data_IF_769408532649
#
_entry.id   IF_769408532649
#
_cell.length_a   1.000
_cell.length_b   1.000
_cell.length_c   1.000
_cell.angle_alpha   90.00
_cell.angle_beta   90.00
_cell.angle_gamma   90.00
#
_symmetry.space_group_name_H-M   'P 1'
#
loop_
_entity.id
_entity.type
_entity.pdbx_description
1 polymer ?
#
# COMPACT_ATOMS: atom_id res chain seq x y z
N UNK A 1 -5.40 -20.55 11.43
CA UNK A 1 -5.54 -18.87 11.51
C UNK A 1 -6.17 -18.34 10.22
N UNK A 2 -7.54 -17.83 9.73
CA UNK A 2 -8.20 -17.52 8.66
C UNK A 2 -7.86 -15.88 9.37
N UNK A 3 -7.21 -15.30 9.16
CA UNK A 3 -6.82 -13.57 9.16
C UNK A 3 -6.87 -13.44 7.50
N UNK A 4 -8.11 -12.35 7.71
CA UNK A 4 -8.64 -11.93 6.17
C UNK A 4 -9.37 -10.01 6.41
N UNK A 5 -8.00 -9.20 6.14
CA UNK A 5 -7.91 -7.78 6.32
C UNK A 5 -8.86 -7.67 5.20
N UNK A 6 -9.93 -6.76 5.33
CA UNK A 6 -10.75 -6.41 4.41
C UNK A 6 -10.76 -4.89 4.82
N UNK A 7 -10.09 -4.04 3.73
CA UNK A 7 -9.71 -2.57 3.86
C UNK A 7 -10.23 -2.31 2.77
N UNK A 8 -10.80 -1.26 2.21
CA UNK A 8 -10.94 -0.85 0.83
C UNK A 8 -9.91 -0.08 0.88
N UNK A 9 -9.43 -0.22 -0.29
CA UNK A 9 -8.10 0.23 -1.15
C UNK A 9 -8.41 1.59 -1.22
N UNK A 10 -7.90 2.63 -0.08
CA UNK A 10 -8.25 4.16 -0.14
C UNK A 10 -7.54 4.51 -1.14
N UNK A 11 -8.95 5.54 -1.50
CA UNK A 11 -8.53 6.65 -3.01
C UNK A 11 -6.89 7.27 -2.92
N UNK A 12 -6.62 7.75 -2.04
CA UNK A 12 -5.13 8.06 -1.46
C UNK A 12 -3.77 6.82 -1.71
N UNK A 13 -4.20 5.95 -1.65
CA UNK A 13 -3.10 4.73 -2.08
C UNK A 13 -2.74 4.71 -3.44
N UNK A 14 -4.32 5.18 -3.82
CA UNK A 14 -4.28 4.76 -5.80
C UNK A 14 -3.61 5.66 -6.15
N UNK A 15 -4.20 7.63 -5.54
CA UNK A 15 -3.45 8.65 -6.12
C UNK A 15 -2.01 8.39 -6.06
N UNK A 16 -1.91 8.41 -4.82
CA UNK A 16 -0.18 8.63 -4.69
C UNK A 16 0.74 7.47 -5.15
N UNK A 17 -0.10 5.75 -5.54
CA UNK A 17 0.36 5.45 -6.63
C UNK A 17 0.62 5.57 -8.26
N UNK A 18 -0.32 6.12 -8.69
CA UNK A 18 -0.60 6.47 -9.77
C UNK A 18 0.55 7.45 -9.95
N UNK A 19 0.97 8.95 -9.48
CA UNK A 19 1.92 9.86 -9.39
C UNK A 19 3.16 8.85 -9.43
N UNK A 20 3.10 7.73 -8.80
CA UNK A 20 4.78 7.01 -8.75
C UNK A 20 5.21 6.43 -9.93
N UNK A 21 3.73 6.35 -10.38
CA UNK A 21 4.11 5.28 -12.37
C UNK A 21 3.97 4.19 -11.63
N UNK A 22 3.04 3.52 -10.59
CA UNK A 22 3.77 2.23 -10.20
C UNK A 22 2.60 1.28 -9.64
N UNK A 23 2.09 0.15 -10.50
CA UNK A 23 0.72 -0.85 -10.06
C UNK A 23 1.40 -1.17 -8.38
N UNK A 24 -0.09 -1.23 -7.80
CA UNK A 24 -0.28 -1.73 -6.14
C UNK A 24 0.36 -2.90 -6.49
N UNK A 25 0.15 -3.65 -7.47
CA UNK A 25 0.62 -5.39 -7.68
C UNK A 25 2.08 -5.32 -7.59
N UNK A 26 2.87 -4.26 -8.01
CA UNK A 26 4.66 -4.47 -7.78
C UNK A 26 4.56 -3.86 -6.30
N UNK A 27 3.92 -3.58 -5.57
CA UNK A 27 4.27 -3.29 -3.99
C UNK A 27 4.47 -4.25 -3.34
N UNK A 28 5.60 -4.62 -2.54
CA UNK A 28 6.05 -5.49 -1.70
C UNK A 28 5.23 -5.22 -0.45
N UNK A 29 4.49 -6.55 0.25
CA UNK A 29 3.97 -7.12 1.20
C UNK A 29 4.41 -5.64 2.34
N UNK A 30 5.62 -5.42 2.05
CA UNK A 30 6.09 -4.13 3.09
C UNK A 30 5.89 -2.84 2.93
N UNK A 31 5.98 -2.68 1.82
CA UNK A 31 5.46 -1.28 1.13
C UNK A 31 3.46 -0.79 1.58
N UNK A 32 3.28 -2.14 1.21
CA UNK A 32 1.36 -2.23 1.56
C UNK A 32 1.46 -1.57 2.96
N UNK A 33 2.18 -2.59 3.66
CA UNK A 33 1.92 -2.53 5.68
C UNK A 33 3.07 -1.24 5.63
N UNK A 34 3.37 -0.25 5.25
CA UNK A 34 3.88 1.45 5.60
C UNK A 34 2.78 2.21 5.13
N UNK A 35 2.19 1.65 3.61
CA UNK A 35 1.14 2.68 3.45
C UNK A 35 -0.22 2.71 4.51
N UNK A 36 -0.27 1.65 4.73
CA UNK A 36 -2.02 1.18 6.07
C UNK A 36 -1.10 2.05 7.64
N UNK A 37 0.29 1.82 7.99
CA UNK A 37 0.47 1.73 8.92
C UNK A 37 0.33 3.73 8.94
N UNK A 38 0.72 4.30 8.08
CA UNK A 38 0.52 5.87 8.01
C UNK A 38 -0.46 6.09 7.68
N UNK A 39 -1.36 5.83 6.83
CA UNK A 39 -2.93 6.01 6.99
C UNK A 39 -4.08 5.70 8.46
N UNK A 40 -3.25 4.80 9.27
CA UNK A 40 -3.72 4.29 10.25
C UNK A 40 -3.27 5.36 11.42
N UNK A 41 -2.29 5.68 11.33
CA UNK A 41 -1.42 6.40 12.16
C UNK A 41 -2.01 8.02 12.31
N UNK A 42 -1.98 8.82 10.88
CA UNK A 42 -3.03 10.04 10.30
C UNK A 42 -4.28 9.79 11.74
N UNK A 43 -5.15 8.97 11.09
CA UNK A 43 -6.13 8.63 11.34
C UNK A 43 -6.72 8.73 13.22
N UNK A 44 -5.60 7.97 13.59
CA UNK A 44 -5.38 8.29 15.36
C UNK A 44 -5.07 9.54 15.65
N UNK A 45 -4.86 10.24 15.02
CA UNK A 45 -3.86 11.46 15.21
C UNK A 45 -4.94 12.66 14.93
N UNK A 46 -6.04 12.41 14.28
CA UNK A 46 -6.91 13.36 13.31
C UNK A 46 -6.20 14.09 12.32
N UNK A 47 -5.53 13.54 11.37
CA UNK A 47 -4.72 14.12 10.51
C UNK A 47 -5.39 13.34 9.16
N UNK A 48 -5.76 13.72 8.40
CA UNK A 48 -6.18 13.41 6.97
C UNK A 48 -4.79 13.25 5.87
N UNK A 49 -4.46 12.44 5.79
CA UNK A 49 -2.84 12.02 4.74
C UNK A 49 -3.33 12.36 3.33
N UNK A 50 -2.87 12.99 2.50
CA UNK A 50 -3.17 13.26 1.12
C UNK A 50 -1.64 12.63 0.77
N UNK A 51 -2.38 12.45 -0.92
CA UNK A 51 -1.10 11.79 -1.36
C UNK A 51 0.25 12.51 -1.48
N UNK A 52 0.38 13.77 -1.69
CA UNK A 52 1.43 15.25 -0.71
C UNK A 52 2.17 14.57 0.40
N UNK A 53 0.88 14.29 0.94
CA UNK A 53 1.91 13.96 2.77
C UNK A 53 2.48 12.80 2.58
N UNK A 54 2.16 11.66 1.71
CA UNK A 54 2.91 10.70 1.23
C UNK A 54 3.67 10.42 0.64
N UNK A 55 3.79 11.59 -0.57
CA UNK A 55 5.17 11.90 -1.26
C UNK A 55 6.27 12.53 -0.38
N UNK A 56 5.77 13.14 0.48
CA UNK A 56 7.04 13.58 1.09
C UNK A 56 7.62 13.02 2.01
N UNK A 57 6.91 12.37 2.44
CA UNK A 57 7.29 11.17 3.64
C UNK A 57 8.04 10.09 3.06
N UNK A 58 8.07 9.39 1.83
CA UNK A 58 7.99 8.28 1.32
C UNK A 58 9.28 8.70 -0.08
N UNK A 59 9.77 7.51 -0.38
CA UNK A 59 10.83 7.61 -1.24
C UNK A 59 10.50 6.13 -2.11
N UNK A 60 10.26 5.80 -3.76
CA UNK A 60 10.13 4.46 -3.57
C UNK A 60 11.33 3.89 -3.65
N UNK A 61 11.19 2.30 -3.24
CA UNK A 61 12.76 1.92 -3.46
C UNK A 61 12.68 0.44 -4.32
N UNK A 62 13.82 -0.01 -4.71
CA UNK A 62 13.37 -1.52 -5.29
C UNK A 62 13.95 -2.04 -4.17
N UNK A 63 12.81 -3.36 -4.44
CA UNK A 63 13.19 -4.41 -3.18
C UNK A 63 13.38 -5.79 -3.51
N UNK A 64 14.68 -6.25 -3.26
CA UNK A 64 15.15 -7.57 -3.81
C UNK A 64 15.26 -7.72 -5.16
N UNK A 65 15.10 -9.36 -5.89
CA UNK A 65 15.74 -9.57 -7.14
C UNK A 65 14.15 -9.62 -8.06
N UNK A 66 13.02 -9.82 -7.01
CA UNK A 66 11.55 -9.55 -7.75
C UNK A 66 11.53 -8.20 -8.06
N UNK A 67 10.63 -8.14 -9.12
CA UNK A 67 10.73 -6.44 -9.73
C UNK A 67 9.84 -5.71 -8.78
N UNK A 68 9.61 -5.82 -7.28
CA UNK A 68 8.56 -5.47 -6.53
C UNK A 68 9.54 -3.81 -5.99
N UNK A 69 8.76 -2.73 -5.52
CA UNK A 69 8.80 -1.74 -5.01
C UNK A 69 8.34 -1.73 -3.71
N UNK A 70 8.86 -1.15 -2.67
CA UNK A 70 8.85 -1.01 -1.19
C UNK A 70 9.19 0.68 -1.57
N UNK A 71 8.67 1.06 0.08
CA UNK A 71 9.09 3.01 0.43
C UNK A 71 10.39 2.57 1.54
N UNK A 72 11.53 3.17 0.95
CA UNK A 72 12.00 4.27 1.99
C UNK A 72 11.80 5.84 2.54
N UNK A 73 11.89 6.06 3.91
CA UNK A 73 11.31 7.51 4.34
C UNK A 73 12.34 8.33 3.78
N UNK A 74 12.15 9.46 3.57
CA UNK A 74 12.80 10.70 2.84
C UNK A 74 13.43 10.69 4.37
N UNK A 75 14.84 12.24 3.61
CA UNK A 75 15.96 12.28 4.20
C UNK A 75 14.84 13.22 4.90
N UNK A 76 15.53 13.25 6.77
CA UNK A 76 14.88 13.78 8.18
C UNK A 76 12.66 13.16 8.10
N UNK A 77 12.82 12.23 7.89
CA UNK A 77 11.35 11.72 7.83
C UNK A 77 12.14 10.31 8.66
N UNK A 78 11.26 10.54 9.91
CA UNK A 78 11.95 8.81 10.79
C UNK A 78 9.94 8.24 11.36
N UNK A 79 9.15 8.35 10.20
CA UNK A 79 7.83 7.81 10.58
C UNK A 79 7.82 6.64 10.55
N UNK A 80 8.72 5.79 9.71
CA UNK A 80 8.99 4.68 9.32
C UNK A 80 9.66 3.58 10.45
N UNK A 81 10.41 3.96 11.20
CA UNK A 81 11.34 3.84 12.60
C UNK A 81 10.79 2.78 13.61
N UNK A 82 9.16 3.42 13.50
CA UNK A 82 8.66 2.39 14.87
C UNK A 82 8.19 0.83 14.07
N UNK A 83 8.13 1.01 13.09
CA UNK A 83 6.87 0.08 11.77
C UNK A 83 8.11 -1.38 12.03
N UNK A 84 7.77 -2.65 12.09
CA UNK A 84 8.68 -3.76 12.40
C UNK A 84 9.12 -4.18 10.97
N UNK A 85 10.27 -4.13 10.77
CA UNK A 85 10.81 -4.65 9.56
C UNK A 85 10.70 -5.78 9.08
N UNK A 86 10.08 -7.03 9.83
CA UNK A 86 9.99 -8.47 9.83
C UNK A 86 8.40 -8.43 8.74
N UNK A 87 8.24 -9.34 7.90
CA UNK A 87 7.02 -9.55 6.48
C UNK A 87 6.72 -10.78 7.24
N UNK A 88 7.53 -11.29 7.89
CA UNK A 88 7.24 -13.01 8.90
C UNK A 88 5.64 -13.06 9.45
N UNK A 89 4.91 -13.87 8.39
CA UNK A 89 3.12 -14.04 8.45
C UNK A 89 2.53 -12.82 8.17
N UNK A 90 3.27 -11.69 7.01
CA UNK A 90 2.49 -10.71 6.85
C UNK A 90 1.57 -11.29 5.54
N UNK A 91 2.64 -11.99 5.33
CA UNK A 91 1.69 -12.34 3.34
C UNK A 91 0.88 -13.67 3.57
N UNK A 92 0.88 -14.69 4.93
CA UNK A 92 0.36 -15.54 4.86
C UNK A 92 -1.33 -15.46 5.93
N UNK A 93 -1.11 -14.10 6.20
CA UNK A 93 -2.39 -13.48 7.65
C UNK A 93 -3.17 -11.79 6.53
N UNK A 94 -2.40 -11.46 5.77
CA UNK A 94 -3.00 -9.63 4.80
C UNK A 94 -3.54 -10.09 3.22
N UNK A 95 -2.89 -11.24 2.38
CA UNK A 95 -2.79 -11.20 1.09
C UNK A 95 -4.30 -11.70 0.70
N UNK A 96 -5.30 -11.33 0.55
CA UNK A 96 -6.35 -11.27 -0.08
C UNK A 96 -7.32 -10.66 -0.28
N UNK A 97 -7.32 -9.51 -1.22
CA UNK A 97 -7.71 -8.78 -1.78
C UNK A 97 -9.40 -9.00 -2.51
N UNK A 98 -9.94 -8.70 -2.38
CA UNK A 98 -11.52 -9.36 -3.86
C UNK A 98 -11.67 -8.01 -3.93
N UNK A 99 -11.49 -8.07 -5.52
CA UNK A 99 -11.80 -6.59 -6.18
C UNK A 99 -13.36 -6.89 -6.67
N UNK A 100 -14.06 -6.08 -5.77
CA UNK A 100 -15.37 -5.63 -5.95
C UNK A 100 -15.95 -4.32 -5.35
N UNK A 101 -17.23 -4.05 -5.77
CA UNK A 101 -17.55 -2.78 -5.22
C UNK A 101 -17.40 -2.62 -3.31
N UNK A 102 -17.39 -3.52 -2.77
CA UNK A 102 -17.30 -3.57 -1.49
C UNK A 102 -15.94 -3.19 -0.67
N UNK A 103 -14.83 -3.10 -1.85
CA UNK A 103 -13.81 -3.15 -1.30
C UNK A 103 -12.88 -2.03 -2.02
N UNK A 104 -13.56 -1.48 -3.35
CA UNK A 104 -12.96 -0.52 -4.34
C UNK A 104 -13.89 0.40 -4.94
N UNK A 105 -13.61 1.74 -4.47
CA UNK A 105 -14.70 2.71 -4.92
C UNK A 105 -14.87 2.05 -6.90
N UNK A 106 -16.49 1.99 -7.42
CA UNK A 106 -17.01 1.86 -8.65
C UNK A 106 -15.70 2.24 -9.85
N UNK A 107 -15.39 3.78 -9.79
CA UNK A 107 -14.76 4.15 -10.54
C UNK A 107 -13.68 3.93 -10.48
N UNK A 108 -13.11 2.92 -9.20
CA UNK A 108 -11.30 2.59 -9.77
C UNK A 108 -11.06 1.24 -10.43
N UNK A 109 -12.29 0.78 -10.10
CA UNK A 109 -12.26 -0.71 -10.44
C UNK A 109 -11.93 -1.04 -11.88
N UNK A 110 -11.90 -0.08 -12.94
CA UNK A 110 -11.32 0.24 -14.32
C UNK A 110 -9.82 -0.23 -14.06
N UNK A 111 -9.22 0.65 -13.17
CA UNK A 111 -7.72 0.16 -12.78
C UNK A 111 -6.93 -0.70 -12.48
N UNK A 112 -7.83 -1.54 -12.16
CA UNK A 112 -7.48 -2.73 -11.59
C UNK A 112 -7.42 -3.90 -12.42
N UNK A 113 -6.33 -4.98 -13.02
CA UNK A 113 -6.48 -6.22 -13.96
C UNK A 113 -7.50 -7.29 -12.48
N UNK A 114 -8.03 -7.62 -12.97
CA UNK A 114 -9.86 -8.77 -12.28
C UNK A 114 -9.02 -10.15 -13.10
N UNK A 115 -8.61 -10.74 -13.76
CA UNK A 115 -8.09 -11.60 -14.61
C UNK A 115 -6.65 -11.84 -14.36
N UNK A 116 -5.99 -13.27 -13.65
CA UNK A 116 -4.44 -13.69 -13.71
C UNK A 116 -4.80 -14.51 -14.93
N UNK A 117 -3.91 -14.49 -15.69
CA UNK A 117 -3.22 -15.06 -17.08
C UNK A 117 -4.30 -14.72 -18.65
N UNK A 118 -4.23 -13.95 -19.71
CA UNK A 118 -4.50 -14.39 -20.67
C UNK A 118 -4.25 -12.84 -21.43
N UNK A 119 -3.35 -12.94 -22.16
CA UNK A 119 -3.06 -12.15 -23.42
C UNK A 119 -1.34 -11.89 -22.97
#
# INVERSE_FOLDING_TARGET
MRARLWFPILSVIVEFLDRLEVSISQISPRGIKHLVGLLVLGYERGIELTAEYLEAFLALSRVGTDRLYGFRPRTFMEVLKGFSQGDRGWKSYFFYVRLDQASVAVECLPSFRRLWGGG
#
